data_IF_955375221588
#
_entry.id   IF_955375221588
#
_cell.length_a   1.000
_cell.length_b   1.000
_cell.length_c   1.000
_cell.angle_alpha   90.00
_cell.angle_beta   90.00
_cell.angle_gamma   90.00
#
_symmetry.space_group_name_H-M   'P 1'
#
loop_
_entity.id
_entity.type
_entity.pdbx_description
1 polymer ?
#
# COMPACT_ATOMS: atom_id res chain seq x y z
N UNK A 1 -1.27 45.88 32.55
CA UNK A 1 -2.06 44.95 31.81
C UNK A 1 -1.13 43.74 32.65
N UNK A 2 -2.85 42.88 33.07
CA UNK A 2 -2.67 41.94 33.34
C UNK A 2 -2.74 40.39 32.82
N UNK A 3 -1.34 39.92 32.98
CA UNK A 3 -1.20 38.46 32.51
C UNK A 3 -1.92 37.39 33.45
N UNK A 4 -2.85 36.59 33.03
CA UNK A 4 -3.27 35.13 33.50
C UNK A 4 -3.50 34.30 32.29
N UNK A 5 -2.56 33.19 32.52
CA UNK A 5 -2.36 32.00 31.73
C UNK A 5 -2.32 31.06 33.23
N UNK A 6 -3.16 30.37 33.45
CA UNK A 6 -4.08 28.79 33.49
C UNK A 6 -2.88 27.86 33.30
N UNK A 7 -2.50 27.56 34.54
CA UNK A 7 -1.87 26.13 34.74
C UNK A 7 -3.10 24.86 34.91
N UNK A 8 -2.95 23.82 34.74
CA UNK A 8 -4.01 22.67 35.47
C UNK A 8 -5.06 22.23 34.34
N UNK A 9 -4.40 21.61 33.24
CA UNK A 9 -5.32 19.99 33.20
C UNK A 9 -4.41 19.17 33.12
N UNK A 10 -4.30 18.20 33.99
CA UNK A 10 -3.61 16.81 34.26
C UNK A 10 -4.45 16.60 34.94
N UNK A 11 -5.55 15.73 33.93
CA UNK A 11 -6.51 14.48 34.51
C UNK A 11 -6.31 13.28 33.85
N UNK A 12 -5.49 12.37 34.50
CA UNK A 12 -5.27 11.14 34.17
C UNK A 12 -6.57 10.53 34.12
N UNK A 13 -6.51 9.17 33.35
CA UNK A 13 -7.64 8.51 33.08
C UNK A 13 -7.81 7.69 34.20
N UNK A 14 -8.88 7.64 34.34
CA UNK A 14 -9.34 6.35 35.27
C UNK A 14 -10.07 5.49 34.37
N UNK A 15 -9.54 4.22 34.99
CA UNK A 15 -10.12 3.03 34.38
C UNK A 15 -11.66 2.68 34.61
N UNK A 16 -11.75 1.63 33.23
CA UNK A 16 -13.28 1.06 33.16
C UNK A 16 -13.45 0.52 34.39
N UNK A 17 -14.61 0.65 34.93
CA UNK A 17 -15.86 0.48 35.90
C UNK A 17 -16.96 -0.35 35.20
N UNK A 18 -17.24 -1.58 35.26
CA UNK A 18 -18.68 -2.30 35.48
C UNK A 18 -18.89 -2.38 34.12
N UNK A 19 -19.19 -3.63 33.75
CA UNK A 19 -20.03 -4.56 32.94
C UNK A 19 -20.07 -6.01 33.35
N UNK A 20 -21.84 -5.97 34.14
CA UNK A 20 -21.95 -6.93 34.97
C UNK A 20 -21.84 -8.14 34.61
N UNK A 21 -22.12 -9.02 35.37
CA UNK A 21 -22.19 -10.47 35.28
C UNK A 21 -23.35 -10.96 35.05
N UNK A 22 -23.60 -11.62 34.17
CA UNK A 22 -25.14 -11.91 33.31
C UNK A 22 -24.77 -13.16 33.14
N UNK A 23 -25.38 -14.16 33.83
CA UNK A 23 -26.13 -15.35 33.86
C UNK A 23 -25.61 -16.90 33.73
N UNK A 24 -24.94 -17.62 34.28
CA UNK A 24 -24.73 -18.89 34.13
C UNK A 24 -25.75 -19.53 33.83
N UNK A 25 -26.71 -19.76 32.49
CA UNK A 25 -27.42 -20.22 32.24
C UNK A 25 -26.89 -22.07 31.98
N UNK A 26 -27.61 -22.86 32.61
CA UNK A 26 -27.21 -24.33 32.31
C UNK A 26 -27.96 -24.95 30.77
N UNK A 27 -27.06 -24.81 29.90
CA UNK A 27 -27.39 -25.52 28.25
C UNK A 27 -26.43 -26.48 28.45
N UNK A 28 -27.06 -28.07 28.42
CA UNK A 28 -26.80 -29.18 28.29
C UNK A 28 -25.63 -29.13 26.86
N UNK A 29 -24.48 -29.59 27.51
CA UNK A 29 -23.46 -29.60 26.13
C UNK A 29 -24.02 -30.36 25.40
N UNK A 30 -24.71 -30.48 24.24
CA UNK A 30 -24.50 -30.68 22.52
C UNK A 30 -23.56 -30.74 22.31
N UNK A 31 -22.74 -31.54 21.95
CA UNK A 31 -21.29 -32.32 21.12
C UNK A 31 -21.66 -31.57 19.73
N UNK A 32 -21.71 -30.30 18.92
CA UNK A 32 -21.96 -30.08 17.96
C UNK A 32 -20.48 -30.06 17.78
N UNK A 33 -20.07 -31.32 17.04
CA UNK A 33 -18.45 -31.36 16.43
C UNK A 33 -18.76 -29.73 15.29
N UNK A 34 -17.58 -29.06 15.85
CA UNK A 34 -18.13 -27.65 14.26
C UNK A 34 -17.20 -28.65 13.42
N UNK A 35 -18.15 -29.01 11.97
CA UNK A 35 -17.47 -29.18 10.73
C UNK A 35 -17.02 -27.49 10.59
N UNK A 36 -15.13 -27.81 10.54
CA UNK A 36 -14.51 -26.60 9.92
C UNK A 36 -15.12 -26.08 8.51
N UNK A 37 -15.97 -25.70 8.03
CA UNK A 37 -16.05 -25.22 6.75
C UNK A 37 -14.38 -24.49 6.17
N UNK A 38 -13.72 -25.92 5.85
CA UNK A 38 -12.29 -25.31 5.01
C UNK A 38 -12.85 -24.18 3.35
N UNK A 39 -12.87 -23.04 4.23
CA UNK A 39 -13.01 -22.38 2.99
C UNK A 39 -11.29 -22.07 2.57
N UNK A 40 -11.62 -23.32 1.54
CA UNK A 40 -10.52 -22.71 0.13
C UNK A 40 -10.25 -21.22 -0.44
N UNK A 41 -8.94 -20.77 0.48
CA UNK A 41 -8.50 -19.73 -0.40
C UNK A 41 -7.63 -20.32 -1.35
N UNK A 42 -8.29 -19.99 -2.74
CA UNK A 42 -7.65 -20.25 -3.84
C UNK A 42 -6.76 -19.20 -3.54
N UNK A 43 -5.19 -19.62 -3.83
CA UNK A 43 -4.22 -19.15 -3.52
C UNK A 43 -4.25 -18.57 -5.15
N UNK A 44 -4.28 -17.53 -5.56
CA UNK A 44 -4.15 -17.15 -7.12
C UNK A 44 -2.91 -16.48 -7.14
N UNK A 45 -2.00 -17.57 -8.06
CA UNK A 45 -0.26 -17.07 -7.87
C UNK A 45 -0.83 -15.40 -9.29
N UNK A 46 0.27 -14.83 -9.06
CA UNK A 46 -0.07 -13.36 -9.71
C UNK A 46 1.55 -13.29 -10.34
N UNK A 47 1.45 -13.05 -11.81
CA UNK A 47 2.26 -12.88 -12.67
C UNK A 47 3.19 -11.54 -12.50
N UNK A 48 4.34 -11.57 -12.80
CA UNK A 48 5.83 -10.57 -12.72
C UNK A 48 5.92 -10.89 -13.98
N UNK A 49 5.75 -9.11 -14.63
CA UNK A 49 6.16 -8.82 -16.07
C UNK A 49 7.41 -7.66 -16.01
N UNK A 50 8.11 -7.97 -17.10
CA UNK A 50 9.44 -7.19 -17.28
C UNK A 50 9.33 -6.46 -18.33
N UNK A 51 9.33 -5.11 -18.73
CA UNK A 51 9.62 -4.38 -20.05
C UNK A 51 11.06 -3.69 -20.29
N UNK A 52 11.62 -3.36 -21.05
CA UNK A 52 13.07 -2.31 -20.86
C UNK A 52 12.37 -1.13 -22.11
N UNK A 53 12.94 0.08 -21.53
CA UNK A 53 12.42 0.96 -22.52
C UNK A 53 13.78 2.03 -22.34
N UNK A 54 14.34 2.71 -23.74
CA UNK A 54 14.64 3.45 -24.03
C UNK A 54 14.47 4.74 -24.44
N UNK A 55 14.76 5.57 -23.68
CA UNK A 55 14.36 7.28 -24.27
C UNK A 55 15.61 8.46 -24.02
N UNK A 56 15.08 9.24 -24.73
CA UNK A 56 16.27 10.34 -24.78
C UNK A 56 15.40 11.52 -23.92
N UNK A 57 16.95 12.47 -23.65
CA UNK A 57 16.27 13.34 -22.47
C UNK A 57 15.58 14.62 -23.11
N UNK A 58 14.06 14.89 -22.59
CA UNK A 58 13.39 15.78 -23.36
C UNK A 58 11.93 14.84 -23.79
N UNK A 59 12.46 13.57 -24.12
CA UNK A 59 11.26 12.36 -24.91
C UNK A 59 10.48 12.14 -23.47
N UNK A 60 9.05 11.58 -23.68
CA UNK A 60 7.89 11.38 -23.27
C UNK A 60 7.23 9.78 -23.90
N UNK A 61 7.02 9.26 -22.94
CA UNK A 61 6.21 8.31 -23.33
C UNK A 61 5.20 7.82 -22.29
N UNK A 62 3.91 7.37 -22.77
CA UNK A 62 2.84 7.02 -21.54
C UNK A 62 3.35 5.38 -21.78
N UNK A 63 3.34 4.64 -20.11
CA UNK A 63 3.13 3.64 -20.17
C UNK A 63 2.04 2.89 -19.71
N UNK A 64 1.59 1.48 -19.92
CA UNK A 64 0.56 0.94 -20.00
C UNK A 64 0.52 0.40 -18.27
N UNK A 65 -0.68 0.66 -17.43
CA UNK A 65 -1.09 -0.20 -16.17
C UNK A 65 -1.63 0.89 -15.15
N UNK A 66 -1.62 0.42 -14.04
CA UNK A 66 -1.79 1.78 -13.15
C UNK A 66 -1.09 2.34 -11.65
N UNK A 67 -1.59 2.80 -10.79
CA UNK A 67 -0.86 2.81 -9.26
C UNK A 67 0.78 2.73 -9.46
N UNK A 68 1.36 3.59 -10.53
CA UNK A 68 2.63 3.68 -10.76
C UNK A 68 3.39 4.15 -9.47
N UNK A 69 4.47 3.40 -9.09
CA UNK A 69 5.69 3.98 -8.29
C UNK A 69 7.03 3.75 -9.03
N UNK A 70 7.92 4.33 -8.38
CA UNK A 70 9.44 3.91 -8.70
C UNK A 70 9.74 3.21 -7.79
N UNK A 71 10.80 2.07 -8.47
CA UNK A 71 11.26 1.20 -7.33
C UNK A 71 12.85 1.00 -8.03
N UNK A 72 13.22 1.93 -7.95
CA UNK A 72 14.93 1.76 -8.15
C UNK A 72 15.65 2.29 -6.51
N UNK A 73 16.99 2.21 -6.59
CA UNK A 73 17.54 2.99 -5.28
C UNK A 73 17.76 4.02 -6.21
N UNK A 74 17.96 5.61 -5.31
CA UNK A 74 18.32 6.40 -5.20
C UNK A 74 19.72 6.82 -6.15
N UNK A 75 19.65 7.89 -6.90
CA UNK A 75 18.72 9.01 -7.06
C UNK A 75 17.61 8.87 -7.81
N UNK A 76 16.69 9.08 -8.33
CA UNK A 76 15.44 8.74 -9.11
C UNK A 76 15.11 10.15 -10.15
N UNK A 77 16.14 11.08 -10.17
CA UNK A 77 16.42 12.07 -10.25
C UNK A 77 16.21 12.27 -12.35
N UNK A 78 16.15 10.77 -12.59
CA UNK A 78 16.60 10.75 -14.26
C UNK A 78 15.30 10.66 -14.61
N UNK A 79 14.25 10.23 -14.51
CA UNK A 79 12.73 10.81 -14.70
C UNK A 79 12.13 11.28 -14.19
N UNK A 80 10.51 12.00 -14.93
CA UNK A 80 9.82 12.68 -14.52
C UNK A 80 8.30 11.42 -14.16
N UNK A 81 7.32 11.29 -13.68
CA UNK A 81 6.49 10.16 -13.58
C UNK A 81 5.54 10.86 -12.90
N UNK A 82 4.24 10.89 -13.37
CA UNK A 82 3.25 11.40 -13.28
C UNK A 82 1.67 10.67 -12.51
N UNK A 83 1.11 10.39 -11.97
CA UNK A 83 0.19 9.51 -11.50
C UNK A 83 -0.27 8.40 -12.46
N UNK A 84 -0.53 9.05 -14.09
CA UNK A 84 -1.03 8.55 -15.23
C UNK A 84 -0.02 7.70 -15.85
N UNK A 85 0.92 8.12 -15.82
CA UNK A 85 1.84 7.05 -16.39
C UNK A 85 2.60 7.52 -17.39
N UNK A 86 2.90 9.00 -17.12
CA UNK A 86 3.42 9.35 -18.48
C UNK A 86 4.99 9.71 -17.61
N UNK A 87 5.58 9.05 -18.42
CA UNK A 87 7.24 9.37 -18.31
C UNK A 87 7.94 10.38 -18.68
N UNK A 88 8.86 11.14 -18.74
CA UNK A 88 9.60 12.59 -19.44
C UNK A 88 11.23 11.85 -18.36
N UNK A 89 12.42 11.98 -19.66
CA UNK A 89 13.49 11.88 -19.90
C UNK A 89 13.65 13.07 -19.00
N UNK A 90 14.72 13.46 -18.13
CA UNK A 90 14.74 14.37 -17.94
C UNK A 90 16.64 14.89 -17.61
N UNK A 91 17.20 13.61 -17.49
CA UNK A 91 18.66 13.28 -17.20
C UNK A 91 18.94 12.17 -17.29
N UNK A 92 20.23 11.77 -18.56
CA UNK A 92 20.83 10.53 -18.45
C UNK A 92 20.88 9.11 -17.16
N UNK A 93 20.64 8.42 -17.48
CA UNK A 93 20.56 7.84 -15.87
C UNK A 93 19.42 6.39 -16.26
N UNK A 94 19.09 5.20 -15.25
CA UNK A 94 18.41 4.21 -15.19
C UNK A 94 17.23 4.41 -14.45
N UNK A 95 16.20 4.50 -14.39
CA UNK A 95 15.20 4.62 -13.14
C UNK A 95 14.11 2.65 -13.77
N UNK A 96 13.89 2.41 -12.33
CA UNK A 96 12.88 1.53 -12.48
C UNK A 96 11.21 1.58 -12.45
N UNK A 97 10.63 1.70 -12.91
CA UNK A 97 8.66 1.68 -12.48
C UNK A 97 8.06 0.69 -12.85
N UNK A 98 7.55 0.99 -11.41
CA UNK A 98 6.32 -0.26 -11.34
C UNK A 98 5.01 0.11 -11.81
N UNK A 99 3.98 -1.01 -12.05
CA UNK A 99 2.55 -0.91 -12.52
C UNK A 99 2.01 -1.89 -12.13
N UNK A 100 0.38 -1.35 -11.60
CA UNK A 100 -0.42 -2.90 -11.82
C UNK A 100 -1.26 -3.08 -12.90
N UNK A 101 -1.27 -4.14 -12.98
CA UNK A 101 -1.73 -4.47 -14.21
C UNK A 101 -3.59 -5.21 -13.97
N UNK A 102 -4.50 -5.12 -15.46
CA UNK A 102 -5.81 -6.21 -14.50
C UNK A 102 -5.74 -7.34 -14.21
N UNK A 103 -6.15 -7.53 -13.13
CA UNK A 103 -6.38 -8.68 -12.88
C UNK A 103 -5.54 -9.16 -11.37
N UNK A 104 -4.30 -7.92 -11.26
CA UNK A 104 -3.52 -7.86 -10.20
C UNK A 104 -2.12 -8.38 -10.20
N UNK A 105 -1.65 -8.33 -11.28
CA UNK A 105 -0.42 -8.63 -11.82
C UNK A 105 -0.10 -7.53 -11.69
N UNK A 106 1.52 -7.60 -11.92
CA UNK A 106 2.54 -6.30 -11.68
C UNK A 106 3.59 -6.19 -13.27
N UNK A 107 3.32 -5.42 -13.43
CA UNK A 107 4.44 -4.96 -14.35
C UNK A 107 6.08 -4.25 -13.80
N UNK A 108 7.30 -4.14 -14.11
CA UNK A 108 8.18 -3.71 -14.04
C UNK A 108 8.88 -3.37 -15.36
N UNK A 109 9.30 -1.87 -15.29
CA UNK A 109 9.85 -0.88 -16.65
C UNK A 109 11.12 -0.73 -16.02
N UNK A 110 11.64 -0.98 -16.92
CA UNK A 110 13.63 -0.66 -16.92
C UNK A 110 13.71 0.50 -17.73
N UNK A 111 13.58 2.11 -17.28
CA UNK A 111 13.57 3.45 -18.29
C UNK A 111 15.03 3.45 -18.22
N UNK A 112 15.66 3.37 -19.72
CA UNK A 112 17.19 3.98 -19.75
C UNK A 112 16.92 5.39 -20.48
N UNK A 113 17.50 6.64 -19.88
CA UNK A 113 17.72 7.77 -20.36
C UNK A 113 18.64 7.83 -20.93
N UNK A 114 18.97 8.31 -22.57
CA UNK A 114 20.38 8.57 -22.81
C UNK A 114 20.33 10.02 -23.82
#
# INVERSE_FOLDING_TARGET
MKKKLLLGLLSLTACFSLGSTSFANSSTAVNENPAMTVVNQDVTAKDNYYAEITIKVGESINLTGSGFFISSAPPYDAIYLNRQGLVIGLKPGSVAVVADLPGGDTIMYFITVK
#
